data_IF_018399832759
#
_entry.id   IF_018399832759
#
_cell.length_a   1.000
_cell.length_b   1.000
_cell.length_c   1.000
_cell.angle_alpha   90.00
_cell.angle_beta   90.00
_cell.angle_gamma   90.00
#
_symmetry.space_group_name_H-M   'P 1'
#
loop_
_entity.id
_entity.type
_entity.pdbx_description
1 polymer ?
#
# COMPACT_ATOMS: atom_id res chain seq x y z
N UNK A 1 -8.88 -8.81 -22.17
CA UNK A 1 -9.08 -7.90 -21.06
C UNK A 1 -10.08 -6.66 -21.51
N UNK A 2 -11.58 -6.34 -21.00
CA UNK A 2 -12.03 -5.46 -21.27
C UNK A 2 -11.44 -4.40 -20.60
N UNK A 3 -11.18 -2.89 -21.11
CA UNK A 3 -11.15 -1.86 -20.79
C UNK A 3 -12.90 -0.79 -20.73
N UNK A 4 -12.72 -0.51 -19.31
CA UNK A 4 -13.81 0.55 -19.12
C UNK A 4 -13.42 1.82 -18.95
N UNK A 5 -14.13 2.78 -19.34
CA UNK A 5 -13.56 4.31 -19.50
C UNK A 5 -14.15 4.90 -18.27
N UNK A 6 -13.74 5.19 -17.22
CA UNK A 6 -14.54 6.32 -16.13
C UNK A 6 -13.59 7.37 -16.38
N UNK A 7 -14.87 8.82 -16.36
CA UNK A 7 -13.88 9.82 -15.97
C UNK A 7 -14.45 10.18 -14.81
N UNK A 8 -13.47 11.33 -14.56
CA UNK A 8 -13.61 12.29 -13.34
C UNK A 8 -12.98 13.22 -13.24
N UNK A 9 -13.62 14.39 -12.53
CA UNK A 9 -13.54 15.80 -12.28
C UNK A 9 -12.28 15.79 -10.74
N UNK A 10 -10.85 16.62 -11.60
CA UNK A 10 -10.22 17.05 -10.45
C UNK A 10 -10.22 18.49 -10.39
N UNK A 11 -9.32 18.85 -9.38
CA UNK A 11 -8.96 20.33 -9.16
C UNK A 11 -7.85 20.37 -10.06
N UNK A 12 -7.66 21.37 -10.61
CA UNK A 12 -6.98 21.71 -11.33
C UNK A 12 -5.70 21.75 -11.13
N UNK A 13 -4.98 22.26 -9.74
CA UNK A 13 -3.63 21.90 -9.65
C UNK A 13 -3.39 20.47 -9.14
N UNK A 14 -5.04 20.05 -8.70
CA UNK A 14 -4.09 18.46 -8.40
C UNK A 14 -3.60 17.37 -10.17
N UNK A 15 -4.86 18.25 -11.16
CA UNK A 15 -4.19 17.43 -12.65
C UNK A 15 -3.11 17.80 -12.98
N UNK A 16 -2.45 18.83 -13.02
CA UNK A 16 -1.08 19.36 -12.99
C UNK A 16 -0.13 18.57 -11.90
N UNK A 17 -0.45 18.20 -10.99
CA UNK A 17 0.47 17.11 -9.94
C UNK A 17 0.45 16.03 -11.06
N UNK A 18 -0.57 15.39 -10.70
CA UNK A 18 -0.28 14.33 -11.71
C UNK A 18 -0.23 14.03 -12.96
N UNK A 19 -0.06 15.26 -13.96
CA UNK A 19 0.69 14.89 -14.77
C UNK A 19 2.04 15.19 -14.85
N UNK A 20 2.53 15.78 -13.76
CA UNK A 20 3.92 15.83 -13.64
C UNK A 20 4.72 14.79 -13.01
N UNK A 21 3.72 14.35 -12.17
CA UNK A 21 4.30 12.67 -11.48
C UNK A 21 4.04 11.65 -12.42
N UNK A 22 3.43 11.70 -13.78
CA UNK A 22 3.17 10.71 -14.85
C UNK A 22 4.59 10.88 -15.78
N UNK A 23 5.28 12.10 -15.70
CA UNK A 23 5.96 12.10 -16.82
C UNK A 23 5.64 11.62 -18.31
N UNK A 24 6.90 10.71 -18.54
CA UNK A 24 6.28 9.93 -19.96
C UNK A 24 4.88 9.01 -19.77
N UNK A 25 4.52 8.46 -18.37
CA UNK A 25 3.64 7.54 -18.96
C UNK A 25 2.40 8.46 -18.98
N UNK A 26 1.22 7.54 -19.08
CA UNK A 26 -0.43 8.20 -19.23
C UNK A 26 -0.68 8.65 -17.69
N UNK A 27 -1.23 9.26 -17.31
CA UNK A 27 -2.24 9.78 -16.36
C UNK A 27 -2.81 8.74 -15.64
N UNK A 28 -3.79 7.95 -16.96
CA UNK A 28 -4.55 6.50 -16.58
C UNK A 28 -4.10 5.40 -16.27
N UNK A 29 -2.68 5.36 -16.81
CA UNK A 29 -1.80 4.07 -15.82
C UNK A 29 -0.99 4.09 -14.85
N UNK A 30 -0.64 5.52 -14.83
CA UNK A 30 -0.41 6.19 -13.20
C UNK A 30 -1.41 5.15 -11.77
N UNK A 31 -2.29 6.08 -12.32
CA UNK A 31 -3.07 6.28 -11.75
C UNK A 31 -4.18 4.79 -11.54
N UNK A 32 -4.23 4.02 -12.63
CA UNK A 32 -4.43 2.53 -12.17
C UNK A 32 -3.42 1.74 -11.49
N UNK A 33 -1.98 1.96 -11.94
CA UNK A 33 -0.96 0.72 -10.90
C UNK A 33 -1.47 1.49 -9.54
N UNK A 34 -1.05 2.56 -9.12
CA UNK A 34 -1.38 3.12 -7.88
C UNK A 34 -2.64 2.86 -7.04
N UNK A 35 -3.77 2.56 -7.77
CA UNK A 35 -5.27 1.83 -7.23
C UNK A 35 -5.31 0.45 -7.10
N UNK A 36 -4.15 -0.13 -8.17
CA UNK A 36 -4.27 -1.72 -8.00
C UNK A 36 -3.36 -1.94 -6.65
N UNK A 37 -1.86 -1.18 -6.67
CA UNK A 37 -1.48 -1.38 -5.35
C UNK A 37 -2.05 -1.02 -4.02
N UNK A 38 -2.67 -0.26 -3.84
CA UNK A 38 -3.61 -0.13 -2.86
C UNK A 38 -4.83 -0.70 -2.54
N UNK A 39 -5.36 -1.17 -3.57
CA UNK A 39 -6.50 -2.40 -3.41
C UNK A 39 -5.79 -3.53 -3.29
N UNK A 40 -4.49 -4.09 -3.06
CA UNK A 40 -3.87 -5.03 -3.21
C UNK A 40 -3.46 -5.07 -2.08
N UNK A 41 -2.71 -3.80 -1.85
CA UNK A 41 -2.17 -3.77 0.27
C UNK A 41 -3.92 -3.75 0.72
N UNK A 42 -4.95 -3.10 0.52
CA UNK A 42 -5.95 -3.25 1.68
C UNK A 42 -6.55 -4.62 1.95
N UNK A 43 -6.40 -5.39 0.37
CA UNK A 43 -7.20 -6.96 0.82
C UNK A 43 -5.72 -7.44 1.80
N UNK A 44 -4.30 -7.36 1.53
CA UNK A 44 -3.70 -7.60 2.26
C UNK A 44 -3.96 -7.58 3.76
N UNK A 45 -4.16 -6.22 4.06
CA UNK A 45 -3.98 -5.69 5.32
C UNK A 45 -5.32 -6.89 6.02
N UNK A 46 -6.28 -6.75 5.37
CA UNK A 46 -7.66 -7.59 5.42
C UNK A 46 -7.30 -9.00 6.04
N UNK A 47 -6.90 -9.44 4.97
CA UNK A 47 -6.38 -11.16 5.43
C UNK A 47 -5.71 -11.16 6.74
N UNK A 48 -4.23 -10.56 6.71
CA UNK A 48 -3.87 -10.00 7.49
C UNK A 48 -4.78 -9.93 8.78
N UNK A 49 -5.33 -9.42 9.37
CA UNK A 49 -6.57 -8.92 10.65
C UNK A 49 -6.88 -10.04 10.83
N UNK A 50 -7.58 -10.68 9.39
CA UNK A 50 -8.50 -12.11 9.78
C UNK A 50 -7.40 -13.16 9.89
N UNK A 51 -6.30 -13.43 9.74
CA UNK A 51 -5.32 -14.22 9.78
C UNK A 51 -5.31 -14.12 11.87
N UNK A 52 -4.76 -13.44 12.38
CA UNK A 52 -4.54 -12.46 13.23
C UNK A 52 -5.45 -13.05 14.53
N UNK A 53 -6.84 -12.85 14.18
CA UNK A 53 -7.65 -13.29 14.83
C UNK A 53 -8.03 -14.71 15.06
N UNK A 54 -7.61 -15.54 13.94
CA UNK A 54 -8.03 -16.88 13.71
C UNK A 54 -6.76 -17.44 14.64
N UNK A 55 -5.31 -17.14 14.73
CA UNK A 55 -4.57 -17.53 15.68
C UNK A 55 -4.66 -17.10 17.12
N UNK A 56 -5.27 -16.14 17.51
CA UNK A 56 -5.53 -15.54 18.67
C UNK A 56 -4.47 -14.50 19.16
N UNK A 57 -3.80 -13.99 18.18
CA UNK A 57 -2.56 -13.27 18.24
C UNK A 57 -2.88 -11.89 19.11
N UNK A 58 -1.87 -11.45 19.99
CA UNK A 58 -2.38 -10.39 20.75
C UNK A 58 -1.01 -9.19 20.11
N UNK A 59 -1.34 -7.88 20.63
CA UNK A 59 -0.39 -6.94 20.18
C UNK A 59 1.34 -7.24 20.63
N UNK A 60 1.40 -7.98 21.85
CA UNK A 60 2.57 -8.45 22.73
C UNK A 60 3.25 -9.43 21.88
N UNK A 61 2.41 -10.38 20.78
CA UNK A 61 2.73 -11.62 20.04
C UNK A 61 3.56 -11.01 18.82
N UNK A 62 3.00 -9.77 18.54
CA UNK A 62 3.39 -8.82 16.97
C UNK A 62 4.73 -8.60 17.23
N UNK A 63 4.65 -7.67 18.46
CA UNK A 63 6.28 -6.82 19.11
C UNK A 63 7.14 -8.00 18.88
N UNK A 64 7.05 -9.09 19.56
CA UNK A 64 8.03 -10.31 20.10
C UNK A 64 8.63 -10.62 18.52
N UNK A 65 7.31 -10.66 17.51
CA UNK A 65 7.97 -11.22 16.34
C UNK A 65 8.96 -10.49 15.68
N UNK A 66 8.62 -8.98 15.61
CA UNK A 66 9.16 -7.84 14.72
C UNK A 66 10.09 -7.70 15.05
N UNK A 67 10.44 -7.89 16.92
CA UNK A 67 11.69 -7.88 17.61
C UNK A 67 12.92 -8.87 16.59
N UNK A 68 12.35 -10.07 17.53
CA UNK A 68 13.25 -11.35 16.46
C UNK A 68 12.99 -11.09 14.89
N UNK A 69 12.35 -10.70 13.92
CA UNK A 69 12.22 -10.41 12.33
C UNK A 69 13.67 -9.55 12.19
N UNK A 70 13.34 -8.05 13.18
CA UNK A 70 14.64 -7.04 13.07
C UNK A 70 16.16 -7.36 13.57
N UNK A 71 15.64 -8.20 14.39
CA UNK A 71 17.69 -9.18 14.93
C UNK A 71 18.04 -9.60 13.66
N UNK A 72 17.53 -10.91 13.03
CA UNK A 72 17.31 -11.60 12.05
C UNK A 72 17.82 -10.69 10.71
N UNK A 73 17.20 -9.70 10.43
CA UNK A 73 17.41 -8.69 9.16
C UNK A 73 19.11 -7.97 9.79
N UNK A 74 19.48 -7.60 10.71
CA UNK A 74 20.52 -6.76 11.47
C UNK A 74 19.90 -5.76 11.75
N UNK A 75 18.17 -4.98 11.50
CA UNK A 75 17.90 -3.56 11.38
C UNK A 75 18.03 -3.65 12.85
N UNK A 76 18.67 -2.41 13.19
CA UNK A 76 18.46 -1.26 14.24
C UNK A 76 16.54 -0.64 14.21
N UNK A 77 16.19 -0.75 15.34
CA UNK A 77 15.06 -0.06 15.53
C UNK A 77 14.84 1.41 15.23
N UNK A 78 15.34 1.83 14.23
CA UNK A 78 15.73 3.36 14.44
C UNK A 78 14.96 3.41 12.91
N UNK A 79 15.18 2.76 11.61
CA UNK A 79 14.94 2.95 10.25
C UNK A 79 13.45 2.77 9.97
N UNK A 80 12.47 2.58 11.23
CA UNK A 80 10.77 2.88 10.99
C UNK A 80 10.35 3.30 11.54
N UNK A 81 10.66 4.56 11.56
CA UNK A 81 9.55 6.20 11.46
C UNK A 81 9.22 6.99 10.74
#
# INVERSE_FOLDING_TARGET
MATRRVTVSLPEELAEKLKEQAGDRSVSALVADILEERLERRELDRLWADYLRDVGASESDLAEADGILNDLLGRDATEVA
#
